data_IF_569037096395
#
_entry.id   IF_569037096395
#
_cell.length_a   1.000
_cell.length_b   1.000
_cell.length_c   1.000
_cell.angle_alpha   90.00
_cell.angle_beta   90.00
_cell.angle_gamma   90.00
#
_symmetry.space_group_name_H-M   'P 1'
#
loop_
_entity.id
_entity.type
_entity.pdbx_description
1 polymer ?
#
# COMPACT_ATOMS: atom_id res chain seq x y z
N UNK A 1 -5.26 -7.21 -6.65
CA UNK A 1 -5.83 -6.42 -6.51
C UNK A 1 -5.24 -5.45 -7.69
N UNK A 2 -6.21 -5.45 -8.85
CA UNK A 2 -6.00 -4.74 -9.67
C UNK A 2 -6.37 -2.93 -10.09
N UNK A 3 -7.82 -3.32 -9.34
CA UNK A 3 -8.19 -1.65 -8.71
C UNK A 3 -9.36 -1.97 -7.46
N UNK A 4 -9.49 -0.55 -7.29
CA UNK A 4 -10.42 -0.06 -5.97
C UNK A 4 -11.77 0.17 -6.24
N UNK A 5 -12.59 0.20 -5.84
CA UNK A 5 -13.83 0.91 -5.43
C UNK A 5 -14.37 1.50 -4.51
N UNK A 6 -14.07 3.00 -4.04
CA UNK A 6 -13.78 4.06 -3.04
C UNK A 6 -14.96 5.11 -3.57
N UNK A 7 -15.96 4.80 -2.45
CA UNK A 7 -17.20 5.79 -2.97
C UNK A 7 -18.22 5.94 -4.25
N UNK A 8 -18.09 4.70 -4.74
CA UNK A 8 -18.88 4.41 -6.13
C UNK A 8 -18.21 4.92 -7.49
N UNK A 9 -16.74 5.03 -6.76
CA UNK A 9 -15.82 5.54 -8.13
C UNK A 9 -14.52 4.20 -7.98
N UNK A 10 -14.05 3.61 -9.33
CA UNK A 10 -13.01 2.94 -9.27
C UNK A 10 -12.12 3.26 -9.86
N UNK A 11 -11.06 2.96 -9.20
CA UNK A 11 -9.33 3.50 -9.34
C UNK A 11 -9.04 2.17 -9.57
N UNK A 12 -8.09 2.40 -11.34
CA UNK A 12 -6.94 1.84 -11.41
C UNK A 12 -5.51 1.40 -10.31
N UNK A 13 -5.07 0.59 -9.78
CA UNK A 13 -3.99 0.97 -8.76
C UNK A 13 -2.70 0.46 -10.02
N UNK A 14 -2.36 1.14 -9.58
CA UNK A 14 -0.25 1.30 -10.46
C UNK A 14 0.84 0.66 -9.33
N UNK A 15 1.12 -0.27 -9.18
CA UNK A 15 2.52 -1.01 -7.82
C UNK A 15 3.46 -0.85 -8.76
N UNK A 16 4.01 0.05 -9.79
CA UNK A 16 5.30 0.66 -10.66
C UNK A 16 6.73 1.26 -9.50
N UNK A 17 6.84 1.96 -10.36
CA UNK A 17 8.15 2.49 -9.73
C UNK A 17 7.71 4.00 -9.07
N UNK A 18 6.36 4.48 -9.82
CA UNK A 18 5.88 5.92 -9.17
C UNK A 18 5.14 5.16 -7.79
N UNK A 19 4.75 4.10 -7.67
CA UNK A 19 4.45 3.88 -6.38
C UNK A 19 5.01 3.49 -5.40
N UNK A 20 6.24 2.95 -5.94
CA UNK A 20 7.66 2.77 -4.64
C UNK A 20 8.11 3.88 -4.73
N UNK A 21 8.47 5.27 -5.20
CA UNK A 21 8.97 6.18 -5.11
C UNK A 21 7.64 6.91 -4.19
N UNK A 22 6.68 6.98 -4.47
CA UNK A 22 5.23 7.90 -3.62
C UNK A 22 5.64 6.90 -2.15
N UNK A 23 5.76 5.73 -1.80
CA UNK A 23 6.22 4.91 -0.78
C UNK A 23 7.41 5.41 -0.16
N UNK A 24 8.10 5.47 -0.71
CA UNK A 24 9.87 5.85 -0.06
C UNK A 24 9.86 7.44 0.45
N UNK A 25 8.87 8.37 -0.50
CA UNK A 25 8.35 9.78 0.54
C UNK A 25 8.21 9.75 1.69
N UNK A 26 7.47 8.70 1.56
CA UNK A 26 6.09 8.95 2.90
C UNK A 26 7.29 7.81 3.97
N UNK A 27 7.94 6.78 3.48
CA UNK A 27 8.65 6.40 4.56
C UNK A 27 10.07 5.98 4.14
N UNK A 28 11.04 6.52 5.10
CA UNK A 28 12.16 6.40 4.68
C UNK A 28 13.22 6.58 5.94
N UNK A 29 14.95 6.35 6.21
CA UNK A 29 15.41 6.33 7.60
C UNK A 29 16.88 7.32 6.59
N UNK A 30 17.01 8.03 7.70
CA UNK A 30 18.47 8.83 7.48
C UNK A 30 19.29 8.34 8.39
N UNK A 31 20.83 7.68 7.54
CA UNK A 31 21.64 7.63 8.99
C UNK A 31 23.26 8.34 7.56
N UNK A 32 23.91 8.73 8.79
CA UNK A 32 25.18 10.00 8.14
C UNK A 32 24.73 10.73 7.20
N UNK A 33 24.07 11.49 6.59
CA UNK A 33 23.50 12.17 5.93
C UNK A 33 22.75 11.43 4.44
N UNK A 34 22.61 10.15 4.71
CA UNK A 34 21.84 9.53 3.31
C UNK A 34 20.98 9.36 4.17
N UNK A 35 19.83 8.66 3.36
CA UNK A 35 18.34 9.00 3.22
C UNK A 35 18.40 7.46 2.59
N UNK A 36 17.32 6.64 2.78
CA UNK A 36 16.99 5.17 2.36
C UNK A 36 15.83 5.08 2.44
N UNK A 37 15.06 4.77 0.96
CA UNK A 37 13.69 4.51 1.33
C UNK A 37 13.16 2.98 2.23
N UNK A 38 12.48 2.68 2.52
CA UNK A 38 11.50 2.08 3.41
C UNK A 38 10.29 1.43 2.67
N UNK A 39 9.71 2.38 1.85
CA UNK A 39 8.13 2.30 1.33
C UNK A 39 7.85 0.71 1.27
N UNK A 40 8.68 -0.14 1.01
CA UNK A 40 8.21 -1.39 0.53
C UNK A 40 8.19 -2.40 1.66
N UNK A 41 9.11 -2.43 2.45
CA UNK A 41 9.49 -2.76 3.48
C UNK A 41 8.28 -2.52 4.79
N UNK A 42 8.25 -0.95 5.19
CA UNK A 42 7.04 -0.71 5.59
C UNK A 42 5.63 -1.04 5.25
N UNK A 43 5.40 -1.10 4.14
CA UNK A 43 4.45 -1.83 3.73
C UNK A 43 4.30 -3.27 3.98
N UNK A 44 4.63 -3.77 3.82
CA UNK A 44 5.65 -5.06 3.89
C UNK A 44 4.77 -5.46 5.57
N UNK A 45 5.60 -5.09 5.99
CA UNK A 45 4.95 -5.22 7.66
C UNK A 45 3.77 -4.75 8.09
N UNK A 46 3.59 -3.57 7.66
CA UNK A 46 2.35 -2.99 8.25
C UNK A 46 1.10 -3.51 7.72
N UNK A 47 1.17 -4.31 6.55
CA UNK A 47 -0.40 -4.81 5.77
C UNK A 47 0.11 -6.25 7.22
N UNK A 48 0.94 -7.16 7.20
CA UNK A 48 0.98 -8.02 7.63
C UNK A 48 0.76 -7.89 9.40
N UNK A 49 0.95 -6.77 10.11
CA UNK A 49 0.19 -6.58 11.61
C UNK A 49 -0.71 -6.09 11.28
N UNK A 50 -1.23 -5.91 10.04
CA UNK A 50 -3.02 -5.36 9.93
C UNK A 50 -2.88 -3.67 10.69
N UNK A 51 -1.70 -2.72 10.34
CA UNK A 51 -2.02 -1.26 10.46
C UNK A 51 -2.99 -0.75 9.27
N UNK A 52 -3.89 -0.49 10.02
CA UNK A 52 -5.16 0.06 8.91
C UNK A 52 -4.61 1.55 8.48
N UNK A 53 -3.77 2.66 8.82
CA UNK A 53 -3.05 3.40 8.34
C UNK A 53 -2.21 3.56 6.85
N UNK A 54 -1.58 2.19 6.86
CA UNK A 54 -0.74 1.27 5.58
C UNK A 54 -1.92 1.40 4.78
N UNK A 55 -3.17 1.35 5.19
CA UNK A 55 -3.72 1.28 3.33
C UNK A 55 -4.28 2.49 2.66
N UNK A 56 -4.49 4.03 3.49
CA UNK A 56 -4.10 5.24 2.94
C UNK A 56 -3.08 5.13 2.09
N UNK A 57 -1.97 5.30 2.74
CA UNK A 57 -0.33 5.42 1.88
C UNK A 57 -0.88 4.50 0.59
N UNK A 58 -0.93 3.33 0.82
CA UNK A 58 -0.91 2.53 -0.40
C UNK A 58 -1.75 2.93 -1.39
N UNK A 59 -2.76 3.39 -0.80
CA UNK A 59 -3.80 3.52 -2.36
C UNK A 59 -3.32 5.05 -3.07
N UNK A 60 -2.83 5.85 -2.04
CA UNK A 60 -2.68 7.14 -2.39
C UNK A 60 -1.58 7.24 -2.98
N UNK A 61 -0.74 5.97 -3.09
CA UNK A 61 0.70 6.09 -3.43
C UNK A 61 0.34 5.26 -4.97
N UNK A 62 -0.93 4.38 -5.23
CA UNK A 62 -0.60 3.63 -6.42
C UNK A 62 -2.08 4.08 -7.05
N UNK A 63 -2.51 5.40 -6.95
CA UNK A 63 -3.49 6.37 -7.81
C UNK A 63 -2.71 7.51 -8.14
N UNK A 64 -1.32 7.60 -7.61
CA UNK A 64 -0.28 9.12 -7.68
C UNK A 64 -0.55 9.49 -8.98
N UNK A 65 -0.23 8.52 -9.91
CA UNK A 65 -0.64 9.32 -11.45
C UNK A 65 -1.48 9.53 -11.98
N UNK A 66 -2.95 9.06 -11.54
CA UNK A 66 -4.31 9.28 -12.12
C UNK A 66 -4.83 10.36 -12.18
N UNK A 67 -5.13 11.33 -13.15
CA UNK A 67 -5.96 12.70 -13.18
C UNK A 67 -6.94 12.49 -12.22
N UNK A 68 -7.66 11.96 -11.58
CA UNK A 68 -8.11 12.14 -10.59
C UNK A 68 -8.03 10.81 -9.38
N UNK A 69 -7.92 11.22 -8.21
CA UNK A 69 -7.11 10.49 -7.00
C UNK A 69 -8.15 10.34 -6.15
N UNK A 70 -8.39 9.32 -4.78
CA UNK A 70 -9.32 9.38 -3.90
C UNK A 70 -8.13 10.60 -2.48
N UNK A 71 -9.48 10.96 -2.12
CA UNK A 71 -9.12 11.94 -1.12
C UNK A 71 -8.77 11.14 0.37
N UNK A 72 -8.37 11.26 1.25
CA UNK A 72 -7.94 10.95 2.73
C UNK A 72 -9.07 10.48 3.15
N UNK A 73 -10.06 11.54 3.11
CA UNK A 73 -11.21 11.48 3.64
C UNK A 73 -12.17 10.64 2.89
N UNK A 74 -12.31 9.93 1.83
CA UNK A 74 -13.09 9.21 0.80
C UNK A 74 -12.32 7.72 1.32
N UNK A 75 -10.89 7.41 1.40
CA UNK A 75 -10.19 6.33 1.46
C UNK A 75 -10.64 6.14 2.96
N UNK A 76 -10.65 7.01 4.17
CA UNK A 76 -11.04 6.51 5.84
C UNK A 76 -12.49 5.57 5.54
N UNK A 77 -13.59 6.68 4.73
CA UNK A 77 -14.74 6.14 4.52
C UNK A 77 -14.89 4.61 4.28
N UNK A 78 -13.61 4.60 3.19
CA UNK A 78 -13.90 2.77 2.16
C UNK A 78 -13.33 1.76 3.40
N UNK A 79 -12.36 2.41 4.35
CA UNK A 79 -11.70 1.40 5.31
C UNK A 79 -13.08 1.44 6.59
N UNK A 80 -13.15 2.13 6.87
CA UNK A 80 -14.57 2.30 7.61
C UNK A 80 -15.40 1.23 7.74
N UNK A 81 -16.01 0.95 5.89
CA UNK A 81 -17.34 0.11 5.57
C UNK A 81 -16.74 -0.90 5.42
N UNK A 82 -15.27 -1.10 5.02
CA UNK A 82 -15.03 -2.75 5.19
C UNK A 82 -14.64 -3.37 6.04
N UNK A 83 -14.06 -2.60 7.39
CA UNK A 83 -14.60 -3.35 8.74
C UNK A 83 -15.74 -3.28 9.27
N UNK A 84 -17.23 -2.32 8.91
CA UNK A 84 -18.43 -2.99 9.37
C UNK A 84 -18.56 -4.48 8.37
N UNK A 85 -18.27 -4.02 7.59
CA UNK A 85 -18.42 -5.59 6.60
C UNK A 85 -17.92 -6.76 6.51
N UNK A 86 -17.40 -6.27 7.51
CA UNK A 86 -15.91 -7.96 8.22
C UNK A 86 -15.39 -8.04 6.99
N UNK A 87 -14.70 -6.86 5.97
CA UNK A 87 -13.64 -7.24 5.08
C UNK A 87 -12.11 -6.61 5.02
N UNK A 88 -12.34 -5.98 6.19
CA UNK A 88 -10.95 -5.66 6.32
C UNK A 88 -9.59 -6.44 6.58
N UNK A 89 -9.83 -7.45 6.73
CA UNK A 89 -8.77 -8.21 6.41
C UNK A 89 -8.19 -8.93 5.40
N UNK A 90 -9.35 -9.25 4.11
CA UNK A 90 -9.05 -9.30 3.12
C UNK A 90 -8.74 -8.48 2.37
N UNK A 91 -9.19 -6.53 2.92
CA UNK A 91 -8.48 -5.84 2.11
C UNK A 91 -6.47 -6.05 2.39
N UNK A 92 -6.52 -6.43 3.74
CA UNK A 92 -4.72 -6.32 4.26
C UNK A 92 -3.91 -7.35 3.23
N UNK A 93 -4.78 -8.51 3.29
CA UNK A 93 -4.57 -9.70 2.59
C UNK A 93 -4.39 -9.66 0.68
N UNK A 94 -5.58 -8.75 0.47
CA UNK A 94 -5.49 -8.33 -0.91
C UNK A 94 -4.34 -7.44 -1.68
N UNK A 95 -4.11 -6.54 -0.74
CA UNK A 95 -2.91 -5.41 -1.24
C UNK A 95 -1.35 -6.13 -0.69
N UNK A 96 -1.44 -7.07 0.22
CA UNK A 96 -0.08 -7.82 0.10
C UNK A 96 -0.15 -9.02 -1.18
N UNK A 97 -1.02 -9.67 -1.38
CA UNK A 97 -0.65 -9.89 -2.44
C UNK A 97 -0.72 -9.58 -3.63
N UNK A 98 -0.83 -8.57 -3.53
CA UNK A 98 -0.39 -7.50 -4.79
C UNK A 98 0.77 -7.07 -4.55
N UNK A 99 1.29 -6.92 -3.81
CA UNK A 99 3.11 -6.63 -3.43
C UNK A 99 3.93 -7.81 -3.82
N UNK A 100 3.26 -9.41 -3.14
CA UNK A 100 3.92 -10.51 -3.44
C UNK A 100 4.28 -10.69 -4.99
N UNK A 101 3.03 -10.00 -5.87
CA UNK A 101 2.89 -10.51 -7.61
C UNK A 101 3.50 -9.12 -8.31
N UNK A 102 3.19 -8.19 -7.94
CA UNK A 102 3.91 -6.85 -8.71
C UNK A 102 5.60 -7.21 -8.60
N UNK A 103 5.78 -7.22 -10.81
CA UNK A 103 7.05 -7.21 -10.91
C UNK A 103 8.05 -6.73 -10.31
N UNK A 104 7.97 -5.60 -9.51
CA UNK A 104 8.84 -4.68 -8.80
C UNK A 104 9.35 -5.04 -7.65
N UNK A 105 8.44 -5.04 -7.04
CA UNK A 105 8.22 -5.56 -5.41
C UNK A 105 8.31 -6.77 -4.92
N UNK A 106 7.94 -8.11 -5.75
CA UNK A 106 7.96 -8.97 -5.59
C UNK A 106 8.95 -9.69 -5.09
N UNK A 107 10.43 -9.36 -5.15
CA UNK A 107 11.41 -9.74 -4.69
C UNK A 107 11.90 -9.31 -3.43
N UNK A 108 11.60 -8.24 -2.53
CA UNK A 108 11.51 -7.10 -1.79
C UNK A 108 11.14 -7.98 -0.62
N UNK A 109 9.42 -8.21 -1.78
CA UNK A 109 8.47 -8.22 0.25
C UNK A 109 8.61 -9.90 -0.22
N UNK A 110 9.29 -10.85 -1.19
CA UNK A 110 9.13 -12.38 -0.75
C UNK A 110 10.76 -12.60 0.25
N UNK A 111 11.39 -11.88 0.20
CA UNK A 111 12.87 -11.43 0.80
C UNK A 111 12.33 -11.34 2.58
N UNK A 112 11.64 -10.24 2.65
CA UNK A 112 10.95 -9.75 4.06
C UNK A 112 10.20 -10.56 4.51
N UNK A 113 9.25 -11.37 4.09
CA UNK A 113 8.33 -12.15 4.33
C UNK A 113 9.38 -13.64 4.54
N UNK A 114 10.05 -13.89 4.28
CA UNK A 114 10.97 -14.90 4.88
C UNK A 114 11.61 -14.26 5.60
N UNK A 115 12.06 -13.25 6.14
CA UNK A 115 12.61 -12.87 7.50
C UNK A 115 12.35 -13.40 8.32
N UNK A 116 10.88 -12.79 8.47
CA UNK A 116 10.11 -12.74 9.44
C UNK A 116 9.13 -13.61 10.12
N UNK A 117 9.60 -14.96 9.27
CA UNK A 117 9.04 -16.33 10.06
C UNK A 117 10.03 -16.95 10.86
#
# INVERSE_FOLDING_TARGET
MKEITITGKTYPLNFGFDFIREMDKRHFVENNGFKFGTGIQTATLQLSIKNPLILEDIILSATHTLNSIPSKEEIEKWAIKQAEDNKLEEAFEGFLTSLKKAPLSKAQVKQLLKSMN
#
